data_IF_028269951234
#
_entry.id   IF_028269951234
#
_cell.length_a   1.000
_cell.length_b   1.000
_cell.length_c   1.000
_cell.angle_alpha   90.00
_cell.angle_beta   90.00
_cell.angle_gamma   90.00
#
_symmetry.space_group_name_H-M   'P 1'
#
loop_
_entity.id
_entity.type
_entity.pdbx_description
1 polymer ?
#
# COMPACT_ATOMS: atom_id res chain seq x y z
N UNK A 1 -9.29 -3.57 3.86
CA UNK A 1 -10.36 -2.40 3.79
C UNK A 1 -9.48 -0.76 3.59
N UNK A 2 -8.63 -0.40 4.13
CA UNK A 2 -8.11 0.25 4.32
C UNK A 2 -6.74 0.98 3.65
N UNK A 3 -6.25 0.48 2.87
CA UNK A 3 -5.29 0.42 1.88
C UNK A 3 -5.14 0.50 0.55
N UNK A 4 -5.29 1.63 -0.43
CA UNK A 4 -5.45 1.24 -1.73
C UNK A 4 -4.27 2.13 -2.50
N UNK A 5 -3.62 0.71 -3.53
CA UNK A 5 -2.39 0.92 -4.25
C UNK A 5 -2.81 1.73 -5.80
N UNK A 6 -1.98 2.81 -6.31
CA UNK A 6 -1.43 3.26 -7.37
C UNK A 6 -0.80 3.46 -8.01
N UNK A 7 -0.11 2.51 -9.53
CA UNK A 7 0.49 2.58 -10.22
C UNK A 7 -0.17 3.01 -11.67
N UNK A 8 0.66 4.62 -11.83
CA UNK A 8 0.41 5.25 -12.88
C UNK A 8 0.19 7.06 -12.59
N UNK A 9 0.03 7.84 -13.47
CA UNK A 9 -0.40 9.07 -12.91
C UNK A 9 -1.54 9.65 -13.48
N UNK A 10 -2.64 8.54 -12.44
CA UNK A 10 -4.24 9.17 -12.68
C UNK A 10 -4.33 9.29 -10.98
N UNK A 11 -4.33 10.77 -10.91
CA UNK A 11 -4.38 11.99 -10.21
C UNK A 11 -5.57 11.58 -9.10
N UNK A 12 -6.50 10.98 -8.55
CA UNK A 12 -7.42 11.18 -7.75
C UNK A 12 -7.41 12.57 -7.16
N UNK A 13 -9.15 12.94 -6.50
CA UNK A 13 -9.78 13.98 -6.49
C UNK A 13 -9.43 14.07 -4.95
N UNK A 14 -8.18 13.66 -3.86
CA UNK A 14 -8.42 13.95 -2.29
C UNK A 14 -8.00 12.38 -2.07
N UNK A 15 -7.55 11.57 -1.22
CA UNK A 15 -7.23 11.93 -0.04
C UNK A 15 -5.90 12.21 0.18
N UNK A 16 -5.79 12.77 1.79
CA UNK A 16 -4.75 13.17 2.42
C UNK A 16 -2.95 12.34 2.64
N UNK A 17 -3.72 11.39 2.13
CA UNK A 17 -2.57 10.55 2.85
C UNK A 17 -2.33 9.48 1.36
N UNK A 18 -1.32 10.19 0.51
CA UNK A 18 -0.65 9.73 -0.22
C UNK A 18 0.52 9.21 -0.10
N UNK A 19 1.18 8.25 0.01
CA UNK A 19 2.66 7.97 0.39
C UNK A 19 3.42 7.17 -0.43
N UNK A 20 4.13 8.03 -1.23
CA UNK A 20 5.14 7.51 -1.97
C UNK A 20 5.99 6.30 -1.54
N UNK A 21 5.59 5.01 -1.87
CA UNK A 21 6.67 4.16 -1.85
C UNK A 21 7.25 2.97 -2.44
N UNK A 22 7.88 2.63 -1.81
CA UNK A 22 8.76 1.15 -3.13
C UNK A 22 8.40 -0.29 -2.01
N UNK A 23 8.26 -1.29 -2.94
CA UNK A 23 7.40 -2.49 -2.79
C UNK A 23 9.29 -2.91 -2.13
N UNK A 24 8.75 -3.87 -1.47
CA UNK A 24 10.60 -4.24 -0.45
C UNK A 24 10.08 -5.38 -0.69
N UNK A 25 9.00 -6.05 -0.26
CA UNK A 25 8.60 -7.44 -0.09
C UNK A 25 6.79 -7.66 -0.64
N UNK A 26 6.77 -9.00 -1.22
CA UNK A 26 5.22 -9.43 -1.42
C UNK A 26 5.65 -11.18 -1.12
N UNK A 27 5.00 -11.49 0.14
CA UNK A 27 4.95 -12.55 0.32
C UNK A 27 3.34 -12.82 0.85
N UNK A 28 3.24 -14.27 1.03
CA UNK A 28 2.12 -14.81 1.12
C UNK A 28 1.73 -15.35 2.72
N UNK A 29 0.58 -14.03 3.13
CA UNK A 29 -0.02 -14.33 4.64
C UNK A 29 -1.43 -15.47 4.37
N UNK A 30 -1.23 -16.66 4.66
CA UNK A 30 -2.70 -16.84 4.87
C UNK A 30 -3.38 -17.27 3.26
N UNK A 31 -4.75 -16.76 3.43
CA UNK A 31 -5.09 -16.06 2.04
C UNK A 31 -4.97 -15.03 1.56
N UNK A 32 -4.16 -14.17 2.06
CA UNK A 32 -3.98 -13.23 1.34
C UNK A 32 -2.76 -12.75 1.82
N UNK A 33 -1.94 -11.69 0.91
CA UNK A 33 -0.64 -11.26 0.33
C UNK A 33 0.04 -10.22 1.29
N UNK A 34 0.98 -10.28 1.97
CA UNK A 34 1.77 -8.85 2.48
C UNK A 34 3.01 -8.51 2.45
N UNK A 35 2.53 -7.08 2.00
CA UNK A 35 3.11 -6.31 1.01
C UNK A 35 3.74 -5.54 2.06
N UNK A 36 5.18 -5.51 1.99
CA UNK A 36 5.87 -4.12 2.75
C UNK A 36 6.74 -3.34 1.74
N UNK A 37 6.16 -1.89 2.19
CA UNK A 37 6.56 -0.94 1.38
C UNK A 37 7.57 -0.04 2.68
N UNK A 38 8.56 0.63 1.75
CA UNK A 38 9.01 2.17 2.36
C UNK A 38 8.86 3.09 1.95
N UNK A 39 8.38 4.03 2.80
CA UNK A 39 7.70 5.62 2.30
C UNK A 39 8.82 6.43 3.29
N UNK A 40 9.66 6.45 3.81
CA UNK A 40 10.80 6.63 5.25
C UNK A 40 10.79 5.99 6.64
N UNK A 41 9.40 5.16 6.49
CA UNK A 41 9.35 4.49 7.51
C UNK A 41 8.32 2.72 7.06
N UNK A 42 8.84 2.01 7.74
CA UNK A 42 8.09 0.58 7.09
C UNK A 42 6.67 0.45 7.26
N UNK A 43 5.83 0.16 6.05
CA UNK A 43 4.56 0.02 6.11
C UNK A 43 4.04 -1.13 5.65
N UNK A 44 3.14 -1.76 6.11
CA UNK A 44 3.02 -3.41 5.98
C UNK A 44 1.30 -2.95 5.32
N UNK A 45 1.11 -3.72 3.68
CA UNK A 45 0.30 -3.32 3.62
C UNK A 45 -0.90 -5.20 3.34
N UNK A 46 -1.85 -5.30 3.79
CA UNK A 46 -2.52 -7.06 3.70
C UNK A 46 -3.51 -6.94 2.61
N UNK A 47 -3.27 -7.49 1.03
CA UNK A 47 -3.99 -7.27 0.03
C UNK A 47 -4.02 -9.13 -0.33
N UNK A 48 -5.65 -8.99 -1.03
CA UNK A 48 -6.08 -10.10 -1.83
C UNK A 48 -4.94 -10.79 -2.64
N UNK A 49 -4.73 -11.97 -2.70
CA UNK A 49 -4.10 -12.60 -4.37
C UNK A 49 -4.13 -11.71 -5.42
N UNK A 50 -5.30 -11.53 -5.87
CA UNK A 50 -5.82 -11.18 -7.20
C UNK A 50 -5.62 -9.49 -6.70
N UNK A 51 -5.24 -8.68 -6.10
CA UNK A 51 -5.24 -7.73 -6.58
C UNK A 51 -3.41 -7.41 -6.54
N UNK A 52 -2.98 -8.10 -5.90
CA UNK A 52 -1.35 -8.11 -6.06
C UNK A 52 -0.82 -9.25 -7.38
N UNK A 53 -1.64 -9.62 -7.89
CA UNK A 53 -1.56 -10.25 -9.17
C UNK A 53 -1.71 -9.07 -10.20
N UNK A 54 -3.01 -8.75 -10.22
CA UNK A 54 -3.33 -7.35 -11.17
C UNK A 54 -2.54 -6.14 -11.12
N UNK A 55 -2.32 -5.70 -9.67
CA UNK A 55 -1.37 -4.72 -9.78
C UNK A 55 0.08 -5.24 -10.23
N UNK A 56 0.44 -6.59 -10.69
CA UNK A 56 1.72 -6.76 -10.42
C UNK A 56 3.02 -6.21 -10.02
N UNK A 57 2.73 -6.27 -8.59
CA UNK A 57 3.38 -5.72 -8.15
C UNK A 57 4.88 -7.11 -7.20
N UNK A 58 6.16 -6.53 -7.22
CA UNK A 58 7.18 -7.02 -7.24
C UNK A 58 8.36 -5.85 -6.41
N UNK A 59 9.37 -6.66 -5.58
CA UNK A 59 10.42 -5.81 -4.79
C UNK A 59 10.77 -4.63 -5.84
N UNK A 60 11.14 -3.98 -5.48
CA UNK A 60 11.57 -2.39 -6.23
C UNK A 60 10.41 -1.50 -6.88
N UNK A 61 9.10 -2.15 -7.09
CA UNK A 61 8.03 -1.63 -7.54
C UNK A 61 8.16 -0.07 -6.95
N UNK A 62 7.53 1.15 -7.84
CA UNK A 62 7.08 2.54 -7.42
C UNK A 62 5.59 2.38 -7.18
N UNK A 63 4.99 2.76 -6.23
CA UNK A 63 3.68 2.57 -6.41
C UNK A 63 2.92 3.61 -4.86
N UNK A 64 2.07 4.12 -5.05
CA UNK A 64 1.53 5.26 -3.71
C UNK A 64 0.67 4.52 -3.26
N UNK A 65 0.47 4.50 -1.80
CA UNK A 65 -0.22 4.09 -0.73
C UNK A 65 -1.03 4.84 -0.32
N UNK A 66 -2.52 4.60 -0.66
CA UNK A 66 -3.23 5.52 0.04
C UNK A 66 -4.41 4.89 1.09
N UNK A 67 -3.76 5.31 2.01
CA UNK A 67 -4.77 5.28 3.22
C UNK A 67 -6.03 5.59 3.86
N UNK A 68 -7.31 4.77 3.55
CA UNK A 68 -8.24 5.52 3.84
C UNK A 68 -8.66 6.18 5.07
N UNK A 69 -8.55 7.63 5.18
CA UNK A 69 -8.44 8.78 6.15
C UNK A 69 -9.31 8.36 7.55
N UNK A 70 -10.49 7.59 7.12
CA UNK A 70 -11.55 7.07 9.00
C UNK A 70 -10.75 6.10 9.48
N UNK A 71 -9.52 5.37 8.75
CA UNK A 71 -8.37 4.37 9.42
C UNK A 71 -7.51 4.84 9.90
N UNK A 72 -7.04 6.29 10.11
CA UNK A 72 -5.79 6.54 10.67
C UNK A 72 -5.97 6.79 11.67
N UNK A 73 -5.26 6.35 12.82
CA UNK A 73 -5.78 6.80 14.34
C UNK A 73 -4.14 7.47 15.01
N UNK A 74 -4.09 8.71 15.45
CA UNK A 74 -3.35 9.24 15.76
C UNK A 74 -2.93 8.95 17.43
N UNK A 75 -1.87 8.14 17.89
CA UNK A 75 -2.01 7.85 19.33
C UNK A 75 -1.00 9.07 19.85
N UNK A 76 -1.06 9.93 20.72
CA UNK A 76 -0.41 10.73 21.63
C UNK A 76 0.78 9.85 22.47
N UNK A 77 1.58 10.63 22.74
CA UNK A 77 3.29 9.99 22.92
C UNK A 77 3.16 10.74 24.51
#
# INVERSE_FOLDING_TARGET
DDVILLKGADTPSSPRNHLPSTVRSVTREGTLMRVELDCGFRLAALLTRQACEELTLKPGDRVVALVKAPNIHLIPR
#
